data_IF_343141840638
#
_entry.id   IF_343141840638
#
_cell.length_a   1.000
_cell.length_b   1.000
_cell.length_c   1.000
_cell.angle_alpha   90.00
_cell.angle_beta   90.00
_cell.angle_gamma   90.00
#
_symmetry.space_group_name_H-M   'P 1'
#
loop_
_entity.id
_entity.type
_entity.pdbx_description
1 polymer ?
#
# COMPACT_ATOMS: atom_id res chain seq x y z
N UNK A 1 -11.18 -19.97 17.08
CA UNK A 1 -12.15 -18.64 16.79
C UNK A 1 -10.78 -18.69 15.40
N UNK A 2 -10.95 -19.68 14.09
CA UNK A 2 -10.07 -19.70 13.20
C UNK A 2 -9.61 -18.47 12.41
N UNK A 3 -8.49 -18.17 12.53
CA UNK A 3 -7.42 -17.21 12.09
C UNK A 3 -7.68 -16.59 10.32
N UNK A 4 -8.90 -16.65 9.81
CA UNK A 4 -9.24 -16.79 8.18
C UNK A 4 -9.46 -15.26 8.15
N UNK A 5 -9.69 -14.47 8.42
CA UNK A 5 -9.84 -13.09 8.21
C UNK A 5 -8.46 -12.38 7.55
N UNK A 6 -7.36 -13.29 7.31
CA UNK A 6 -6.61 -12.42 7.14
C UNK A 6 -6.02 -12.99 5.61
N UNK A 7 -7.16 -12.63 4.72
CA UNK A 7 -6.56 -12.94 3.24
C UNK A 7 -6.03 -12.31 2.50
N UNK A 8 -5.01 -11.68 1.76
CA UNK A 8 -4.03 -10.88 1.12
C UNK A 8 -4.45 -11.20 -0.68
N UNK A 9 -4.65 -10.16 -1.35
CA UNK A 9 -4.54 -10.49 -2.61
C UNK A 9 -3.16 -11.53 -3.04
N UNK A 10 -3.26 -11.88 -4.54
CA UNK A 10 -2.06 -12.80 -4.66
C UNK A 10 -2.06 -14.28 -4.85
N UNK A 11 -2.72 -14.58 -4.59
CA UNK A 11 -2.86 -16.01 -4.37
C UNK A 11 -4.26 -16.60 -5.14
N UNK A 12 -4.33 -16.37 -6.87
CA UNK A 12 -5.50 -16.96 -7.82
C UNK A 12 -5.60 -18.27 -7.51
N UNK A 13 -4.60 -19.12 -7.34
CA UNK A 13 -4.81 -20.60 -7.22
C UNK A 13 -5.46 -21.09 -5.96
N UNK A 14 -5.20 -20.52 -4.89
CA UNK A 14 -5.98 -20.17 -3.57
C UNK A 14 -7.36 -20.06 -4.13
N UNK A 15 -7.26 -18.93 -4.24
CA UNK A 15 -9.06 -18.95 -4.88
C UNK A 15 -9.53 -19.64 -5.65
N UNK A 16 -9.55 -19.91 -7.16
CA UNK A 16 -9.86 -20.82 -7.44
C UNK A 16 -10.33 -22.28 -6.82
N UNK A 17 -9.42 -22.71 -6.11
CA UNK A 17 -9.74 -23.90 -5.46
C UNK A 17 -11.12 -23.59 -4.15
N UNK A 18 -11.07 -22.22 -3.69
CA UNK A 18 -11.95 -21.77 -2.55
C UNK A 18 -13.47 -22.19 -3.46
N UNK A 19 -13.38 -21.65 -4.60
CA UNK A 19 -14.71 -21.62 -5.28
C UNK A 19 -14.80 -22.89 -6.23
N UNK A 20 -14.03 -23.76 -6.35
CA UNK A 20 -13.97 -25.30 -7.16
C UNK A 20 -14.06 -24.73 -8.30
N UNK A 21 -12.81 -24.30 -8.79
CA UNK A 21 -12.95 -24.07 -10.43
C UNK A 21 -11.47 -24.60 -10.79
N UNK A 22 -11.40 -24.79 -12.15
CA UNK A 22 -10.36 -25.54 -12.35
C UNK A 22 -9.08 -24.54 -12.63
N UNK A 23 -7.59 -24.93 -12.32
CA UNK A 23 -6.34 -24.46 -12.33
C UNK A 23 -6.24 -24.26 -13.48
N UNK A 24 -6.08 -22.55 -14.06
CA UNK A 24 -5.84 -21.78 -15.28
C UNK A 24 -4.44 -20.76 -15.05
N UNK A 25 -4.48 -20.03 -15.90
CA UNK A 25 -4.08 -18.79 -16.05
C UNK A 25 -4.94 -17.32 -15.60
N UNK A 26 -4.77 -17.10 -14.63
CA UNK A 26 -5.35 -15.76 -14.25
C UNK A 26 -4.28 -14.31 -14.14
N UNK A 27 -4.78 -13.70 -14.99
CA UNK A 27 -4.96 -11.98 -15.15
C UNK A 27 -4.65 -11.44 -13.65
N UNK A 28 -3.97 -11.61 -12.45
CA UNK A 28 -4.23 -11.17 -11.32
C UNK A 28 -4.47 -9.26 -11.26
N UNK A 29 -5.13 -9.26 -10.59
CA UNK A 29 -5.69 -7.64 -10.44
C UNK A 29 -6.07 -7.03 -9.02
N UNK A 30 -5.67 -8.06 -7.91
CA UNK A 30 -5.68 -8.34 -6.77
C UNK A 30 -4.63 -7.69 -5.81
N UNK A 31 -3.55 -7.39 -6.74
CA UNK A 31 -2.45 -6.96 -6.24
C UNK A 31 -2.34 -5.49 -6.72
N UNK A 32 -1.53 -4.67 -6.25
CA UNK A 32 -1.55 -3.62 -6.49
C UNK A 32 -0.26 -2.90 -6.49
N UNK A 33 0.45 -3.99 -7.58
CA UNK A 33 2.56 -4.12 -8.29
C UNK A 33 1.94 -3.14 -9.78
N UNK A 34 2.83 -2.60 -10.14
CA UNK A 34 3.46 -2.17 -11.21
C UNK A 34 3.24 -3.22 -12.40
N UNK A 35 2.55 -2.89 -13.53
CA UNK A 35 2.26 -3.70 -14.64
C UNK A 35 3.44 -3.63 -15.51
N UNK A 36 4.50 -2.91 -15.36
CA UNK A 36 4.99 -3.01 -16.42
C UNK A 36 6.06 -3.98 -16.22
N UNK A 37 5.68 -4.30 -14.86
CA UNK A 37 6.99 -5.54 -13.97
C UNK A 37 8.25 -5.27 -13.65
N UNK A 38 9.37 -6.38 -13.64
CA UNK A 38 10.32 -5.84 -13.04
C UNK A 38 11.38 -4.87 -14.41
N UNK A 39 12.00 -4.00 -13.59
CA UNK A 39 12.83 -3.30 -14.05
C UNK A 39 13.91 -3.43 -15.25
N UNK A 40 13.88 -3.40 -16.24
CA UNK A 40 15.21 -3.65 -17.49
C UNK A 40 17.04 -3.92 -16.82
N UNK A 41 16.57 -2.75 -15.94
CA UNK A 41 18.04 -2.48 -15.14
C UNK A 41 17.92 -3.76 -14.21
N UNK A 42 17.13 -4.10 -13.53
CA UNK A 42 17.16 -4.84 -12.73
C UNK A 42 17.33 -6.51 -12.61
N UNK A 43 16.87 -6.54 -14.26
CA UNK A 43 16.79 -8.12 -15.04
C UNK A 43 18.18 -8.17 -15.55
N UNK A 44 18.82 -7.14 -16.02
CA UNK A 44 20.48 -6.98 -16.74
C UNK A 44 21.07 -7.58 -15.46
N UNK A 45 20.99 -7.02 -14.12
CA UNK A 45 22.54 -7.69 -13.36
C UNK A 45 21.70 -8.73 -12.31
N UNK A 46 20.31 -9.66 -12.79
CA UNK A 46 19.99 -10.08 -12.34
C UNK A 46 20.67 -11.86 -11.82
N UNK A 47 21.61 -12.28 -13.04
CA UNK A 47 22.66 -13.14 -12.79
C UNK A 47 23.86 -13.12 -12.20
N UNK A 48 24.29 -11.80 -11.97
CA UNK A 48 25.57 -11.06 -11.13
C UNK A 48 24.47 -11.03 -10.12
N UNK A 49 23.53 -11.37 -9.50
CA UNK A 49 23.21 -11.14 -8.11
C UNK A 49 23.01 -12.49 -7.39
N UNK A 50 23.06 -13.51 -8.19
CA UNK A 50 23.04 -15.02 -7.39
C UNK A 50 24.95 -15.13 -6.51
N UNK A 51 25.49 -14.23 -7.22
CA UNK A 51 26.89 -14.17 -7.01
C UNK A 51 27.24 -13.47 -4.98
N UNK A 52 25.73 -13.05 -4.74
CA UNK A 52 25.88 -12.11 -3.43
C UNK A 52 25.05 -13.21 -2.36
N UNK A 53 24.37 -14.16 -3.04
CA UNK A 53 23.72 -14.99 -2.17
C UNK A 53 24.12 -15.42 -0.70
N UNK A 54 25.43 -15.72 -1.57
CA UNK A 54 26.77 -16.39 -0.25
C UNK A 54 27.25 -15.64 0.76
N UNK A 55 27.07 -14.00 0.61
CA UNK A 55 27.32 -13.00 1.30
C UNK A 55 26.17 -12.60 3.11
N UNK A 56 26.63 -12.49 3.80
CA UNK A 56 26.08 -11.47 4.67
C UNK A 56 25.95 -10.07 4.19
N UNK A 57 24.11 -9.30 4.47
CA UNK A 57 23.83 -7.88 4.13
C UNK A 57 24.70 -7.00 4.98
N UNK A 58 24.50 -5.87 4.84
CA UNK A 58 25.08 -5.40 6.18
C UNK A 58 23.73 -5.22 7.36
N UNK A 59 24.43 -4.93 8.36
CA UNK A 59 23.87 -5.00 9.47
C UNK A 59 22.21 -4.31 9.62
N UNK A 60 22.39 -3.12 9.19
CA UNK A 60 20.99 -2.49 8.92
C UNK A 60 20.27 -1.90 7.47
N UNK A 61 20.85 -2.23 6.80
CA UNK A 61 20.32 -2.15 5.34
C UNK A 61 20.71 -1.15 4.31
N UNK A 62 22.11 -0.81 4.39
CA UNK A 62 22.63 -0.11 4.01
C UNK A 62 22.45 0.41 2.45
N UNK A 63 22.23 -0.68 1.85
CA UNK A 63 22.25 -0.69 0.45
C UNK A 63 20.68 0.59 0.19
N UNK A 64 19.73 0.16 0.86
CA UNK A 64 18.40 1.21 1.24
C UNK A 64 18.87 2.26 1.59
N UNK A 65 19.40 2.30 2.68
CA UNK A 65 19.39 3.85 3.14
C UNK A 65 20.49 4.62 2.05
N UNK A 66 21.09 3.97 0.90
CA UNK A 66 21.63 4.99 0.01
C UNK A 66 20.78 5.20 -0.88
N UNK A 67 19.67 4.21 -1.13
CA UNK A 67 18.83 4.85 -2.29
C UNK A 67 18.12 5.89 -1.87
N UNK A 68 17.78 6.27 -0.59
CA UNK A 68 16.94 7.01 -0.23
C UNK A 68 17.69 8.46 0.01
N UNK A 69 19.26 8.21 0.16
CA UNK A 69 19.94 9.33 0.10
C UNK A 69 20.35 10.07 -1.19
N UNK A 70 20.35 8.76 -2.09
CA UNK A 70 20.41 9.60 -3.06
C UNK A 70 19.51 9.89 -4.55
N UNK A 71 18.39 8.96 -4.09
CA UNK A 71 17.00 9.32 -5.14
C UNK A 71 16.01 10.59 -4.30
N UNK A 72 16.31 10.88 -2.94
CA UNK A 72 15.40 11.74 -2.54
C UNK A 72 16.24 12.70 -1.44
N UNK A 73 17.85 13.06 -1.80
CA UNK A 73 18.65 13.53 -1.10
C UNK A 73 18.46 14.06 0.46
N UNK A 74 18.06 12.36 1.12
CA UNK A 74 17.83 12.52 2.75
C UNK A 74 19.12 12.03 3.21
N UNK A 75 18.87 12.66 4.82
CA UNK A 75 20.56 12.34 5.52
C UNK A 75 20.19 10.88 6.16
N UNK A 76 21.00 9.98 5.54
CA UNK A 76 21.11 8.36 5.90
C UNK A 76 20.27 8.23 7.72
N UNK A 77 20.54 8.89 8.50
CA UNK A 77 20.47 9.06 9.93
C UNK A 77 18.94 9.08 10.02
N UNK A 78 18.06 9.84 8.51
CA UNK A 78 16.66 9.92 9.11
C UNK A 78 16.21 8.55 8.61
N UNK A 79 17.16 7.38 8.12
CA UNK A 79 16.70 6.55 7.14
C UNK A 79 16.23 4.94 8.07
N UNK A 80 15.55 4.36 8.20
CA UNK A 80 16.01 3.04 8.81
C UNK A 80 15.25 1.88 7.79
N UNK A 81 16.05 1.30 6.83
CA UNK A 81 15.54 0.03 6.50
C UNK A 81 15.18 -1.27 6.50
N UNK A 82 13.94 -1.76 6.38
CA UNK A 82 13.29 -3.19 6.73
C UNK A 82 12.99 -3.76 5.34
N UNK A 83 12.94 -5.00 5.76
CA UNK A 83 12.05 -6.60 5.23
C UNK A 83 11.25 -5.76 4.66
N UNK A 84 10.45 -5.06 3.77
CA UNK A 84 9.47 -4.38 3.35
C UNK A 84 9.15 -3.22 4.25
N UNK A 85 8.24 -2.21 4.19
CA UNK A 85 7.90 -1.75 5.12
C UNK A 85 7.13 -2.54 6.38
N UNK A 86 6.54 -3.26 5.83
CA UNK A 86 6.05 -4.12 6.99
C UNK A 86 6.52 -4.71 8.11
N UNK A 87 7.76 -4.46 8.05
CA UNK A 87 8.59 -5.00 9.12
C UNK A 87 8.67 -3.67 9.85
N UNK A 88 8.71 -2.58 10.06
CA UNK A 88 8.79 -1.46 10.36
C UNK A 88 7.56 -0.96 10.95
N UNK A 89 6.60 -0.89 10.50
CA UNK A 89 5.13 -0.97 10.86
C UNK A 89 4.81 -1.83 12.11
N UNK A 90 5.37 -3.32 12.26
CA UNK A 90 5.19 -4.29 13.50
C UNK A 90 6.27 -3.49 14.45
N UNK A 91 7.49 -2.98 14.31
CA UNK A 91 8.10 -2.34 14.84
C UNK A 91 8.12 -1.19 15.40
N UNK A 92 6.98 -0.53 15.04
CA UNK A 92 6.93 1.17 15.58
C UNK A 92 6.10 1.25 16.94
N UNK A 93 4.92 0.33 17.01
CA UNK A 93 3.93 0.74 18.25
C UNK A 93 4.85 0.46 19.12
N UNK A 94 5.65 -0.84 19.33
CA UNK A 94 6.59 -1.84 20.39
C UNK A 94 7.41 -0.59 20.36
N UNK A 95 7.86 -0.08 19.56
CA UNK A 95 9.78 1.15 19.92
C UNK A 95 8.87 2.36 20.74
N UNK A 96 8.15 2.56 20.24
CA UNK A 96 7.37 3.65 20.89
C UNK A 96 6.56 3.88 22.15
N UNK A 97 5.91 2.53 22.29
CA UNK A 97 5.49 2.05 23.60
C UNK A 97 3.82 2.39 23.63
N UNK A 98 3.30 2.54 22.64
CA UNK A 98 2.09 3.56 22.19
C UNK A 98 0.95 1.91 23.05
N UNK A 99 0.27 3.20 23.99
CA UNK A 99 -0.42 2.24 24.42
C UNK A 99 -2.15 2.34 24.07
N UNK A 100 -2.42 3.13 23.39
CA UNK A 100 -3.60 3.28 22.46
C UNK A 100 -3.69 3.97 20.66
N UNK A 101 -3.88 3.27 19.80
CA UNK A 101 -3.52 3.82 18.60
C UNK A 101 -4.83 3.76 17.55
N UNK A 102 -5.17 5.09 17.16
CA UNK A 102 -6.35 5.38 16.37
C UNK A 102 -5.64 4.72 14.46
N UNK A 103 -6.72 4.03 14.43
CA UNK A 103 -6.18 3.39 12.60
C UNK A 103 -7.63 4.00 12.03
N UNK A 104 -7.15 4.62 10.63
CA UNK A 104 -8.65 4.98 9.90
C UNK A 104 -8.98 3.72 9.05
N UNK A 105 -9.97 3.43 8.84
CA UNK A 105 -10.51 2.68 8.72
C UNK A 105 -11.48 3.23 7.80
N UNK A 106 -11.70 1.74 6.67
CA UNK A 106 -10.94 0.77 5.98
C UNK A 106 -9.67 1.03 6.08
N UNK A 107 -8.66 0.13 6.20
CA UNK A 107 -7.34 -0.08 5.38
C UNK A 107 -6.53 -1.04 5.75
N UNK A 108 -5.21 -0.86 5.39
CA UNK A 108 -4.62 -1.86 5.54
C UNK A 108 -4.00 -2.00 6.86
N UNK A 109 -4.65 -4.72 7.16
CA UNK A 109 -4.76 -5.00 8.52
C UNK A 109 -3.30 -4.54 9.23
N UNK A 110 -2.58 -4.57 8.54
CA UNK A 110 -1.07 -4.29 9.06
C UNK A 110 -1.14 -3.49 10.17
N UNK A 111 -1.72 -2.02 10.03
CA UNK A 111 -1.70 -1.31 11.30
C UNK A 111 -2.57 -1.59 12.46
N UNK A 112 -3.71 -2.11 12.12
CA UNK A 112 -4.40 -3.00 13.55
C UNK A 112 -3.30 -3.75 14.19
N UNK A 113 -3.59 -4.57 13.07
CA UNK A 113 -2.28 -5.99 13.96
C UNK A 113 -1.13 -5.67 14.47
N UNK A 114 0.16 -5.10 13.93
CA UNK A 114 0.90 -4.60 14.69
C UNK A 114 1.07 -3.35 15.79
N UNK A 115 -0.31 -3.14 16.15
CA UNK A 115 -0.88 -2.24 17.22
C UNK A 115 -1.18 -2.98 18.47
N UNK A 116 -2.16 -4.12 17.79
CA UNK A 116 -2.57 -5.42 18.89
C UNK A 116 -1.36 -5.96 19.32
N UNK A 117 -0.67 -6.56 18.57
CA UNK A 117 1.26 -7.02 19.09
C UNK A 117 1.78 -6.23 19.65
N UNK A 118 1.62 -5.33 19.77
CA UNK A 118 2.47 -4.15 20.38
C UNK A 118 1.52 -4.36 21.64
N UNK A 119 0.45 -4.76 21.92
CA UNK A 119 -0.44 -4.65 23.22
C UNK A 119 -1.13 -2.89 23.62
N UNK A 120 -0.93 -2.70 22.72
CA UNK A 120 -1.74 -0.97 22.25
C UNK A 120 -3.36 -1.50 22.22
N UNK A 121 -4.59 -0.49 22.66
CA UNK A 121 -5.62 -0.70 22.32
C UNK A 121 -6.06 0.04 21.04
N UNK A 122 -6.86 0.00 20.32
CA UNK A 122 -7.45 0.17 19.20
C UNK A 122 -8.14 1.23 19.54
N UNK A 123 -8.76 2.56 18.39
CA UNK A 123 -9.36 3.47 18.43
C UNK A 123 -9.92 3.47 16.84
N UNK A 124 -11.18 2.82 16.14
CA UNK A 124 -11.22 3.12 14.84
C UNK A 124 -11.68 3.77 14.38
N UNK A 125 -11.35 4.87 13.45
CA UNK A 125 -11.92 5.73 12.92
C UNK A 125 -12.55 5.69 11.11
N UNK A 126 -13.79 5.41 11.39
CA UNK A 126 -14.08 4.96 9.41
C UNK A 126 -14.14 6.22 9.34
N UNK A 127 -14.05 5.83 7.46
CA UNK A 127 -14.15 6.94 6.50
C UNK A 127 -15.80 6.11 5.92
N UNK A 128 -16.22 6.58 5.74
CA UNK A 128 -17.66 6.47 5.03
C UNK A 128 -17.86 6.06 3.51
N UNK A 129 -18.69 5.43 3.07
CA UNK A 129 -18.72 5.11 1.55
C UNK A 129 -19.82 6.04 1.15
N UNK A 130 -20.64 6.34 1.78
CA UNK A 130 -21.72 7.59 1.54
C UNK A 130 -21.18 8.70 1.10
N UNK A 131 -19.82 9.10 1.80
CA UNK A 131 -18.79 10.38 1.62
C UNK A 131 -17.94 10.20 0.70
N UNK A 132 -18.00 9.11 -0.33
CA UNK A 132 -17.19 8.62 -0.96
C UNK A 132 -15.49 8.23 -0.50
N UNK A 133 -15.95 7.62 0.92
CA UNK A 133 -14.27 7.58 1.85
C UNK A 133 -13.15 8.90 1.43
N UNK A 134 -14.06 9.74 1.71
CA UNK A 134 -13.35 11.51 1.69
C UNK A 134 -12.54 11.76 2.98
N UNK A 135 -11.18 12.09 2.90
CA UNK A 135 -10.40 12.27 4.22
C UNK A 135 -10.72 12.89 4.88
N UNK A 136 -10.51 12.40 6.56
CA UNK A 136 -11.66 13.37 7.74
C UNK A 136 -10.77 14.66 7.66
N UNK A 137 -11.64 15.55 8.36
CA UNK A 137 -11.15 17.09 8.48
C UNK A 137 -10.54 16.88 9.97
N UNK A 138 -9.61 18.51 9.99
CA UNK A 138 -8.73 18.47 10.73
C UNK A 138 -9.39 18.27 12.65
N UNK A 139 -10.84 18.76 12.61
CA UNK A 139 -11.51 19.22 13.84
C UNK A 139 -11.89 17.48 14.24
N UNK A 140 -12.64 17.09 13.42
CA UNK A 140 -12.19 15.12 13.53
C UNK A 140 -11.11 14.17 14.09
N UNK A 141 -9.92 14.47 13.01
CA UNK A 141 -8.48 14.01 14.17
C UNK A 141 -8.47 14.73 15.12
N UNK A 142 -8.65 15.69 15.30
CA UNK A 142 -7.93 16.34 16.58
C UNK A 142 -8.70 15.54 17.49
N UNK A 143 -10.02 15.48 17.64
CA UNK A 143 -10.63 14.73 18.62
C UNK A 143 -10.36 13.36 18.99
N UNK A 144 -9.62 12.71 17.73
CA UNK A 144 -9.38 11.17 18.04
C UNK A 144 -8.03 11.31 18.32
N UNK A 145 -7.08 12.49 17.95
CA UNK A 145 -5.38 12.50 18.42
C UNK A 145 -5.43 12.98 19.73
N UNK A 146 -6.50 13.31 20.44
CA UNK A 146 -6.65 13.67 22.31
C UNK A 146 -6.91 12.58 22.96
N UNK A 147 -7.36 11.22 22.04
CA UNK A 147 -7.89 10.18 23.21
C UNK A 147 -6.64 9.24 22.71
N UNK A 148 -5.87 8.99 20.96
CA UNK A 148 -4.59 8.15 21.06
C UNK A 148 -3.40 8.63 21.73
N UNK A 149 -2.58 7.89 21.69
CA UNK A 149 -0.53 7.83 21.62
C UNK A 149 -0.41 8.12 20.30
N UNK A 150 -0.76 7.51 18.97
CA UNK A 150 -0.35 7.70 17.35
C UNK A 150 -1.62 7.21 16.85
N UNK A 151 -1.46 8.09 15.30
CA UNK A 151 -2.35 7.32 14.31
C UNK A 151 -1.89 6.99 12.86
N UNK A 152 -2.29 5.74 12.28
CA UNK A 152 -2.34 5.28 11.69
C UNK A 152 -2.69 5.85 10.05
N UNK A 153 -2.03 6.27 9.08
CA UNK A 153 -3.07 7.26 8.08
C UNK A 153 -2.22 6.60 7.06
N UNK A 154 -2.74 5.43 5.84
CA UNK A 154 -1.97 5.37 4.80
C UNK A 154 -2.83 6.39 3.76
N UNK A 155 -1.61 6.82 2.77
CA UNK A 155 -1.52 7.52 2.21
C UNK A 155 -0.67 8.00 1.03
N UNK A 156 -1.54 7.30 -0.06
CA UNK A 156 -2.77 6.85 -0.18
C UNK A 156 -3.53 5.46 0.34
N UNK A 157 -4.27 5.88 1.14
CA UNK A 157 -5.07 4.45 1.77
C UNK A 157 -5.29 3.37 0.95
N UNK A 158 -5.41 2.45 1.42
CA UNK A 158 -5.47 0.53 0.68
C UNK A 158 -6.44 0.40 1.85
N UNK A 159 -7.56 0.19 0.98
CA UNK A 159 -8.26 0.05 0.22
C UNK A 159 -8.97 0.81 -0.97
N UNK A 160 -8.91 2.21 -0.38
CA UNK A 160 -10.06 3.67 -0.49
C UNK A 160 -9.41 4.31 -1.74
N UNK A 161 -8.30 4.60 -2.01
CA UNK A 161 -7.14 5.40 -2.41
C UNK A 161 -7.42 7.10 -1.84
N UNK A 162 -7.98 7.07 -0.96
CA UNK A 162 -7.96 8.12 -0.31
C UNK A 162 -6.72 8.80 0.13
N UNK A 163 -6.40 10.05 -0.24
CA UNK A 163 -5.38 10.81 -0.08
C UNK A 163 -5.66 11.60 0.92
N UNK A 164 -5.15 12.40 2.36
CA UNK A 164 -4.81 13.51 3.31
C UNK A 164 -4.02 14.42 2.73
N UNK A 165 -4.23 15.25 2.80
CA UNK A 165 -3.66 16.80 2.35
C UNK A 165 -2.73 16.51 3.54
N UNK A 166 -1.23 17.41 3.13
CA UNK A 166 0.29 16.97 3.69
C UNK A 166 0.31 18.04 4.77
N UNK A 167 -0.58 19.35 4.57
CA UNK A 167 -0.66 20.56 5.74
C UNK A 167 -1.58 19.55 6.59
N UNK A 168 -2.79 19.09 6.24
CA UNK A 168 -3.56 18.91 7.19
C UNK A 168 -3.05 17.80 8.96
N UNK A 169 -1.96 16.22 8.02
CA UNK A 169 -1.02 15.77 8.50
C UNK A 169 0.16 16.91 9.51
N UNK A 170 0.71 17.47 8.79
CA UNK A 170 1.56 18.13 9.83
C UNK A 170 0.90 18.95 10.56
N UNK A 171 -0.13 20.09 10.31
CA UNK A 171 -0.93 21.00 11.42
C UNK A 171 -1.16 19.84 12.08
N UNK A 172 -1.91 18.64 12.43
CA UNK A 172 -2.32 17.56 13.36
C UNK A 172 -0.63 17.12 14.15
N UNK A 173 0.40 17.32 13.59
CA UNK A 173 1.70 16.82 14.29
C UNK A 173 2.42 18.04 15.16
N UNK A 174 2.19 19.01 14.76
CA UNK A 174 1.96 20.38 15.43
C UNK A 174 1.29 20.75 16.50
N UNK A 175 -0.05 20.67 16.60
CA UNK A 175 -1.13 20.30 17.28
C UNK A 175 -0.94 18.97 18.66
N UNK A 176 -0.05 18.14 18.17
CA UNK A 176 0.26 16.75 19.49
C UNK A 176 1.28 16.69 19.28
N UNK A 177 2.61 17.42 19.53
CA UNK A 177 3.99 17.53 19.86
C UNK A 177 4.22 16.10 20.05
N UNK A 178 3.51 15.64 21.44
CA UNK A 178 3.90 14.32 21.92
C UNK A 178 2.89 13.16 21.57
N UNK A 179 2.21 13.02 20.69
CA UNK A 179 1.97 11.98 19.77
C UNK A 179 2.42 11.95 18.44
N UNK A 180 2.51 10.63 17.94
CA UNK A 180 2.48 10.04 16.69
C UNK A 180 1.61 9.58 15.48
N UNK A 181 2.29 10.63 14.44
CA UNK A 181 1.12 10.31 13.17
C UNK A 181 2.35 9.49 12.17
N UNK A 182 1.85 8.15 12.33
CA UNK A 182 2.67 7.08 11.58
C UNK A 182 1.85 7.07 10.26
N UNK A 183 2.79 7.21 9.16
CA UNK A 183 2.16 7.41 7.43
C UNK A 183 2.62 6.42 6.77
N UNK A 184 1.60 5.61 6.08
CA UNK A 184 1.97 4.96 5.25
C UNK A 184 1.72 5.16 3.58
N UNK A 185 3.02 5.60 3.25
CA UNK A 185 3.02 6.00 1.86
C UNK A 185 4.04 5.10 0.23
N UNK A 186 3.39 3.92 1.07
CA UNK A 186 3.21 2.27 0.30
C UNK A 186 2.91 2.81 -1.88
N UNK A 187 2.14 3.79 -1.41
CA UNK A 187 1.37 4.26 -3.36
C UNK A 187 1.28 5.36 -3.44
N UNK A 188 2.59 6.05 -2.72
CA UNK A 188 2.56 7.64 -2.66
C UNK A 188 3.08 7.95 -4.03
N UNK A 189 4.10 7.12 -4.82
CA UNK A 189 4.71 7.06 -6.26
C UNK A 189 3.39 6.85 -7.17
N UNK A 190 2.42 6.45 -7.14
CA UNK A 190 1.23 6.34 -8.36
C UNK A 190 0.38 7.51 -8.36
N UNK A 191 0.86 9.26 -7.66
CA UNK A 191 0.01 10.04 -7.61
C UNK A 191 0.65 10.92 -8.66
N UNK A 192 -0.13 11.73 -9.49
CA UNK A 192 0.16 12.52 -10.62
C UNK A 192 0.92 13.72 -9.93
N UNK A 193 1.13 13.97 -8.89
CA UNK A 193 1.84 14.89 -8.38
C UNK A 193 2.47 14.31 -6.71
N UNK A 194 2.95 13.13 -6.18
CA UNK A 194 3.49 13.07 -5.17
C UNK A 194 4.05 14.04 -4.43
N UNK A 195 5.07 14.57 -5.08
CA UNK A 195 5.98 15.57 -4.31
C UNK A 195 4.73 16.93 -3.31
N UNK A 196 3.58 16.83 -3.99
CA UNK A 196 2.71 17.63 -3.29
C UNK A 196 2.21 16.83 -1.92
N UNK A 197 1.99 15.65 -1.83
CA UNK A 197 1.50 14.86 -0.85
C UNK A 197 2.81 13.92 -0.21
N UNK A 198 3.60 13.53 -0.29
CA UNK A 198 4.70 12.88 0.15
C UNK A 198 5.34 13.84 1.59
N UNK A 199 5.30 13.09 2.94
CA UNK A 199 6.07 13.90 3.46
C UNK A 199 7.81 13.80 3.73
N UNK A 200 7.93 12.42 3.00
CA UNK A 200 9.39 11.71 2.75
C UNK A 200 10.45 12.99 2.92
N UNK A 201 10.28 14.10 1.80
CA UNK A 201 11.51 15.16 1.87
C UNK A 201 11.08 16.62 2.91
N UNK A 202 10.13 16.16 3.63
CA UNK A 202 9.58 17.34 4.72
C UNK A 202 10.88 18.12 5.22
N UNK A 203 11.06 19.22 5.38
CA UNK A 203 12.29 20.05 5.92
C UNK A 203 11.68 21.28 6.85
N UNK A 204 12.09 21.19 8.12
CA UNK A 204 12.66 20.42 8.66
C UNK A 204 11.71 19.06 9.02
N UNK A 205 12.07 18.29 9.39
CA UNK A 205 11.38 16.75 9.68
C UNK A 205 11.28 17.25 11.14
N UNK A 206 9.55 16.86 11.27
CA UNK A 206 8.59 16.54 12.42
C UNK A 206 9.31 15.65 13.18
N UNK A 207 9.90 15.75 14.74
CA UNK A 207 9.93 14.36 15.38
C UNK A 207 8.92 13.57 15.48
N UNK A 208 8.00 13.82 15.18
CA UNK A 208 6.99 13.08 15.72
C UNK A 208 6.00 12.58 14.74
N UNK A 209 6.38 12.58 13.36
CA UNK A 209 5.86 11.90 12.17
C UNK A 209 7.16 10.71 11.46
N UNK A 210 6.63 9.63 11.46
CA UNK A 210 7.39 8.67 10.97
C UNK A 210 6.32 7.95 9.22
N UNK A 211 7.60 8.11 8.59
CA UNK A 211 6.59 7.94 6.85
C UNK A 211 7.28 6.43 6.67
N UNK A 212 6.13 5.62 6.48
CA UNK A 212 6.56 3.94 5.86
C UNK A 212 6.40 4.33 4.38
N UNK A 213 7.48 4.02 3.75
CA UNK A 213 7.72 3.82 2.38
C UNK A 213 8.32 2.66 1.92
N UNK A 214 7.59 1.83 0.91
CA UNK A 214 7.53 0.88 0.15
C UNK A 214 8.31 0.80 -1.56
N UNK A 215 9.16 -0.15 -1.91
CA UNK A 215 9.94 -0.01 -3.07
C UNK A 215 9.41 -0.80 -4.08
N UNK A 216 8.80 -1.91 -3.33
CA UNK A 216 8.23 -3.21 -4.08
C UNK A 216 7.10 -3.29 -4.85
N UNK A 217 6.09 -2.12 -4.58
CA UNK A 217 4.92 -2.06 -5.49
C UNK A 217 5.04 -1.12 -6.89
N UNK A 218 5.45 0.04 -6.98
CA UNK A 218 6.13 1.01 -7.70
C UNK A 218 7.05 0.02 -8.79
N UNK A 219 7.68 -0.54 -8.33
CA UNK A 219 8.97 -1.51 -9.09
C UNK A 219 8.89 -2.66 -9.19
N UNK A 220 7.46 -3.27 -8.86
CA UNK A 220 7.18 -4.63 -9.13
C UNK A 220 8.35 -6.13 -8.45
N UNK A 221 8.34 -5.76 -7.29
CA UNK A 221 9.43 -6.57 -6.62
C UNK A 221 8.86 -6.55 -5.13
N UNK A 222 7.38 -7.38 -5.27
CA UNK A 222 6.94 -7.38 -3.88
C UNK A 222 7.80 -9.20 -3.40
N UNK A 223 8.74 -9.29 -3.55
CA UNK A 223 9.47 -10.77 -2.99
C UNK A 223 10.79 -10.13 -2.71
N UNK A 224 10.96 -9.37 -3.14
CA UNK A 224 12.37 -9.18 -2.84
C UNK A 224 12.20 -8.15 -1.18
N UNK A 225 11.23 -7.74 -0.75
CA UNK A 225 10.99 -7.20 0.60
C UNK A 225 11.88 -5.93 0.88
N UNK A 226 11.60 -4.75 0.01
CA UNK A 226 12.16 -3.79 -0.16
C UNK A 226 11.01 -2.50 0.75
N UNK A 227 11.41 -1.44 1.39
CA UNK A 227 11.25 -0.26 2.11
C UNK A 227 12.13 0.08 3.36
N UNK A 228 11.64 1.17 3.50
CA UNK A 228 11.72 1.91 5.00
C UNK A 228 11.05 2.84 5.74
N UNK A 229 11.55 3.23 6.63
CA UNK A 229 10.57 4.29 7.40
C UNK A 229 11.53 5.06 7.30
N UNK A 230 10.66 6.79 7.66
CA UNK A 230 11.75 7.96 7.11
C UNK A 230 10.88 9.30 8.71
N UNK A 231 11.90 9.43 9.09
CA UNK A 231 11.30 10.54 10.22
C UNK A 231 12.74 11.22 10.26
N UNK A 232 12.26 12.25 11.58
CA UNK A 232 13.52 12.69 12.44
C UNK A 232 14.65 11.65 12.93
N UNK A 233 15.94 12.28 12.62
CA UNK A 233 16.92 11.73 13.07
C UNK A 233 16.83 10.72 14.53
N UNK A 234 16.67 11.41 15.78
CA UNK A 234 16.23 11.52 16.76
C UNK A 234 15.65 10.16 17.10
N UNK A 235 14.27 10.15 16.28
CA UNK A 235 13.00 9.61 16.47
C UNK A 235 13.91 7.84 15.38
N UNK A 236 14.58 8.07 14.81
CA UNK A 236 14.91 6.44 13.83
C UNK A 236 16.13 6.12 14.94
N UNK A 237 16.93 7.17 15.12
CA UNK A 237 17.78 6.51 16.39
C UNK A 237 17.00 5.61 17.49
N UNK A 238 15.73 5.77 18.40
CA UNK A 238 15.45 5.25 19.04
C UNK A 238 14.73 3.89 18.13
N UNK A 239 14.50 3.53 16.92
CA UNK A 239 13.72 2.63 16.27
C UNK A 239 14.94 1.24 16.07
N UNK A 240 15.94 2.28 16.18
CA UNK A 240 17.27 1.39 15.23
C UNK A 240 17.83 0.15 16.44
N UNK A 241 17.74 0.77 17.49
CA UNK A 241 18.27 -0.68 18.07
C UNK A 241 17.69 -2.14 18.71
N UNK A 242 16.09 -1.53 18.19
CA UNK A 242 14.98 -2.13 18.69
C UNK A 242 14.79 -3.31 17.11
N UNK A 243 15.36 -3.19 15.80
CA UNK A 243 15.19 -3.35 14.24
C UNK A 243 16.34 -5.02 14.30
N UNK A 244 15.44 -5.98 13.95
CA UNK A 244 16.87 -7.08 13.93
C UNK A 244 18.21 -6.97 13.22
N UNK A 245 18.72 -7.19 13.54
CA UNK A 245 20.09 -7.30 12.45
C UNK A 245 20.12 -7.96 11.11
N UNK A 246 20.66 -7.54 9.98
CA UNK A 246 20.72 -8.30 8.90
C UNK A 246 18.95 -8.54 8.51
N UNK A 247 17.91 -8.02 8.60
CA UNK A 247 17.05 -8.04 8.39
C UNK A 247 16.43 -8.20 6.94
N UNK A 248 17.36 -7.20 6.42
CA UNK A 248 17.39 -6.67 4.50
C UNK A 248 18.28 -7.63 4.05
N UNK A 249 17.66 -8.85 3.35
CA UNK A 249 18.91 -9.51 2.30
C UNK A 249 19.62 -8.67 1.61
N UNK A 250 20.45 -9.41 1.44
CA UNK A 250 21.73 -8.98 0.54
C UNK A 250 21.28 -8.28 -0.58
N UNK A 251 20.52 -8.89 -1.57
CA UNK A 251 19.83 -9.48 -3.13
C UNK A 251 18.99 -7.61 -3.19
N UNK A 252 18.33 -7.70 -2.31
CA UNK A 252 17.44 -6.41 -1.93
C UNK A 252 18.34 -5.28 -1.92
N UNK A 253 19.47 -5.04 -0.89
CA UNK A 253 20.41 -4.10 -0.75
C UNK A 253 21.05 -3.64 -2.53
N UNK A 254 21.78 -4.85 -3.02
CA UNK A 254 21.81 -4.60 -4.11
C UNK A 254 20.89 -3.76 -5.35
N UNK A 255 19.84 -4.31 -5.30
CA UNK A 255 18.55 -4.07 -6.20
C UNK A 255 18.29 -2.65 -5.78
N UNK A 256 18.52 -2.44 -4.44
CA UNK A 256 18.04 -0.77 -4.23
C UNK A 256 18.97 0.06 -4.70
N UNK A 257 20.10 -0.23 -4.89
CA UNK A 257 21.49 0.60 -5.31
C UNK A 257 21.07 0.71 -6.74
N UNK A 258 20.69 -0.35 -7.87
CA UNK A 258 20.52 -0.33 -9.32
C UNK A 258 18.71 0.66 -9.22
N UNK A 259 17.96 0.82 -8.41
CA UNK A 259 16.66 1.28 -8.93
C UNK A 259 17.00 2.76 -9.15
N UNK A 260 18.07 3.24 -8.55
CA UNK A 260 18.78 4.79 -8.82
C UNK A 260 18.66 5.38 -10.37
N UNK A 261 18.89 4.41 -11.05
CA UNK A 261 19.19 3.99 -12.68
C UNK A 261 17.73 4.06 -13.57
N UNK A 262 16.79 4.07 -12.76
CA UNK A 262 15.18 3.49 -13.02
C UNK A 262 14.28 4.74 -13.21
N UNK A 263 15.04 5.82 -13.63
CA UNK A 263 14.22 6.87 -14.26
C UNK A 263 13.24 6.94 -15.45
N UNK A 264 13.82 6.29 -16.38
CA UNK A 264 12.85 6.08 -17.31
C UNK A 264 11.42 4.91 -17.30
N UNK A 265 11.99 4.21 -16.43
CA UNK A 265 11.00 3.32 -16.03
C UNK A 265 9.75 3.81 -15.13
N UNK A 266 10.24 4.65 -14.06
CA UNK A 266 9.57 5.79 -12.92
C UNK A 266 8.68 6.60 -14.23
N UNK A 267 9.32 7.14 -15.04
CA UNK A 267 8.07 8.00 -15.78
C UNK A 267 7.57 7.13 -17.15
N UNK A 268 7.61 6.15 -17.37
CA UNK A 268 6.41 5.03 -18.41
C UNK A 268 5.57 4.88 -17.25
N UNK A 269 5.89 4.41 -16.07
CA UNK A 269 5.02 4.22 -14.84
C UNK A 269 3.84 4.80 -14.91
N UNK A 270 4.22 5.87 -14.39
CA UNK A 270 3.49 7.80 -14.26
C UNK A 270 2.37 7.61 -15.36
N UNK A 271 3.29 7.55 -16.34
CA UNK A 271 2.76 7.90 -17.46
C UNK A 271 1.37 6.58 -17.90
N UNK A 272 1.65 6.05 -17.47
CA UNK A 272 0.93 4.50 -17.50
C UNK A 272 -0.38 4.77 -17.03
N UNK A 273 -0.39 5.04 -15.54
CA UNK A 273 -1.09 5.20 -14.40
C UNK A 273 -1.66 6.23 -14.58
N UNK A 274 -1.46 7.94 -15.37
CA UNK A 274 -1.92 8.94 -14.70
C UNK A 274 -3.32 8.57 -16.38
N UNK A 275 -3.01 7.98 -17.81
CA UNK A 275 -3.97 7.80 -18.20
C UNK A 275 -5.03 7.01 -18.08
N UNK A 276 -4.55 5.62 -17.60
CA UNK A 276 -5.08 4.26 -17.58
C UNK A 276 -6.23 4.31 -16.11
N UNK A 277 -6.07 5.12 -15.28
CA UNK A 277 -6.33 5.50 -14.51
C UNK A 277 -8.06 6.22 -14.50
N UNK A 278 -7.82 7.35 -14.87
CA UNK A 278 -9.06 8.16 -15.07
C UNK A 278 -10.07 7.16 -16.53
N UNK A 279 -9.51 6.70 -17.07
CA UNK A 279 -9.86 5.71 -18.24
C UNK A 279 -11.15 4.81 -17.92
N UNK A 280 -10.46 3.92 -17.03
CA UNK A 280 -10.77 3.10 -16.18
C UNK A 280 -11.82 2.80 -15.49
N UNK A 281 -11.51 4.19 -14.63
CA UNK A 281 -12.58 4.69 -13.26
C UNK A 281 -14.12 5.03 -13.95
N UNK A 282 -13.94 6.00 -15.28
CA UNK A 282 -14.94 6.00 -16.71
C UNK A 282 -15.69 5.62 -17.06
N UNK A 283 -14.93 4.29 -17.23
CA UNK A 283 -15.36 2.90 -18.17
C UNK A 283 -16.19 2.47 -17.21
N UNK A 284 -16.06 2.23 -15.88
CA UNK A 284 -16.40 1.46 -15.17
C UNK A 284 -17.71 2.07 -14.31
N UNK A 285 -18.08 3.08 -14.10
CA UNK A 285 -19.23 4.08 -13.97
C UNK A 285 -20.50 4.02 -14.78
N UNK A 286 -19.98 3.34 -16.86
CA UNK A 286 -20.43 3.28 -17.62
C UNK A 286 -21.12 2.04 -17.65
N UNK A 287 -21.12 0.81 -16.63
CA UNK A 287 -21.33 -0.48 -16.70
C UNK A 287 -22.50 -0.52 -15.08
N UNK A 288 -23.47 -0.68 -15.78
CA UNK A 288 -24.68 -1.37 -14.79
C UNK A 288 -23.93 -1.98 -13.75
N UNK A 289 -24.67 -1.90 -12.19
CA UNK A 289 -23.89 -2.68 -11.17
C UNK A 289 -22.58 -2.48 -10.76
N UNK A 290 -22.18 -1.39 -11.24
CA UNK A 290 -20.60 -1.28 -10.49
C UNK A 290 -20.65 0.11 -10.07
N UNK A 291 -20.00 0.31 -8.77
CA UNK A 291 -20.03 1.95 -8.03
C UNK A 291 -18.55 1.81 -7.40
N UNK A 292 -17.62 2.76 -9.15
CA UNK A 292 -16.55 2.87 -8.38
C UNK A 292 -16.48 3.99 -7.47
N UNK A 293 -15.27 4.39 -6.81
CA UNK A 293 -14.81 5.07 -5.85
C UNK A 293 -13.69 5.98 -6.68
N UNK A 294 -13.38 7.16 -6.25
CA UNK A 294 -12.60 8.12 -7.18
C UNK A 294 -11.02 7.49 -7.08
N UNK A 295 -10.37 6.63 -7.87
CA UNK A 295 -8.93 6.24 -7.17
C UNK A 295 -7.97 7.81 -7.50
N UNK A 296 -6.74 7.26 -6.68
CA UNK A 296 -5.69 8.11 -6.69
C UNK A 296 -4.26 7.48 -7.18
N UNK A 297 -4.26 6.73 -6.55
CA UNK A 297 -3.22 5.55 -7.01
C UNK A 297 -3.21 4.32 -7.99
N UNK A 298 -2.40 3.43 -7.82
CA UNK A 298 -2.95 2.38 -8.96
C UNK A 298 -3.95 1.08 -9.13
N UNK A 299 -5.10 1.67 -7.72
CA UNK A 299 -5.91 0.77 -7.94
C UNK A 299 -7.25 1.70 -7.83
N UNK A 300 -8.18 1.31 -7.54
CA UNK A 300 -9.73 1.35 -6.96
C UNK A 300 -10.39 0.55 -6.62
N UNK A 301 -11.19 0.78 -5.89
CA UNK A 301 -12.22 0.43 -4.84
C UNK A 301 -13.74 0.18 -5.56
N UNK A 302 -14.39 -0.70 -5.67
CA UNK A 302 -15.55 -0.53 -6.79
C UNK A 302 -16.75 -1.06 -5.83
N UNK A 303 -17.92 -1.12 -5.42
CA UNK A 303 -18.94 -1.79 -4.90
C UNK A 303 -19.82 -2.70 -5.67
N UNK A 304 -20.21 -4.05 -5.49
CA UNK A 304 -21.29 -4.73 -6.96
C UNK A 304 -22.58 -4.33 -6.20
N UNK A 305 -23.36 -4.13 -7.34
CA UNK A 305 -24.71 -3.43 -6.76
C UNK A 305 -25.87 -4.20 -7.36
N UNK A 306 -26.08 -5.42 -8.41
CA UNK A 306 -26.59 -6.12 -8.97
C UNK A 306 -27.27 -7.70 -7.99
N UNK A 307 -26.36 -8.29 -7.10
CA UNK A 307 -27.06 -9.16 -6.79
C UNK A 307 -26.30 -8.60 -4.62
N UNK A 308 -26.72 -9.04 -4.01
CA UNK A 308 -26.23 -9.35 -2.46
C UNK A 308 -25.04 -10.24 -2.11
N UNK A 309 -24.84 -10.41 -3.29
CA UNK A 309 -23.28 -11.78 -2.98
C UNK A 309 -22.36 -11.31 -3.86
N UNK A 310 -21.62 -10.50 -3.09
CA UNK A 310 -20.07 -11.10 -3.72
C UNK A 310 -19.43 -11.54 -4.54
N UNK A 311 -19.46 -12.93 -4.08
CA UNK A 311 -19.54 -14.46 -4.35
C UNK A 311 -19.86 -14.66 -6.04
N UNK A 312 -21.00 -14.03 -6.65
CA UNK A 312 -21.22 -14.14 -8.03
C UNK A 312 -20.61 -13.54 -9.14
N UNK A 313 -19.84 -12.35 -8.71
CA UNK A 313 -19.12 -11.22 -9.58
C UNK A 313 -17.67 -11.85 -8.90
N UNK A 314 -17.08 -12.56 -7.83
CA UNK A 314 -15.74 -13.02 -8.26
C UNK A 314 -15.78 -14.73 -8.80
N UNK A 315 -17.24 -15.37 -8.52
CA UNK A 315 -16.89 -16.63 -9.21
C UNK A 315 -17.09 -16.46 -10.94
N UNK A 316 -18.02 -15.31 -11.08
CA UNK A 316 -17.59 -14.85 -12.92
C UNK A 316 -16.27 -14.70 -13.53
N UNK A 317 -16.25 -13.41 -12.45
CA UNK A 317 -14.79 -12.76 -13.20
C UNK A 317 -13.56 -14.16 -13.12
N UNK A 318 -13.45 -14.66 -11.94
CA UNK A 318 -12.16 -15.67 -11.53
C UNK A 318 -12.16 -17.04 -12.65
N UNK A 319 -13.44 -17.68 -12.95
CA UNK A 319 -14.22 -18.32 -13.89
C UNK A 319 -14.18 -18.03 -15.66
N UNK A 320 -13.52 -16.57 -15.37
CA UNK A 320 -13.14 -15.75 -17.01
C UNK A 320 -11.73 -15.56 -17.03
N UNK A 321 -10.70 -16.34 -15.88
CA UNK A 321 -9.24 -15.76 -15.74
C UNK A 321 -9.19 -14.55 -15.37
N UNK A 322 -9.73 -13.84 -15.05
CA UNK A 322 -9.37 -12.34 -13.99
C UNK A 322 -9.78 -12.81 -11.83
N UNK A 323 -8.56 -12.47 -11.62
CA UNK A 323 -8.68 -12.47 -10.13
C UNK A 323 -8.63 -10.78 -9.51
N UNK A 324 -9.78 -10.71 -8.91
CA UNK A 324 -10.51 -9.50 -8.73
C UNK A 324 -9.92 -9.28 -6.33
N UNK A 325 -9.72 -8.25 -6.22
CA UNK A 325 -9.51 -7.96 -4.41
C UNK A 325 -10.48 -8.43 -3.97
N UNK A 326 -11.27 -9.38 -3.10
CA UNK A 326 -12.86 -9.16 -2.21
C UNK A 326 -12.00 -8.19 -0.89
N UNK A 327 -12.92 -7.47 -0.58
CA UNK A 327 -12.75 -6.30 0.38
C UNK A 327 -13.70 -6.74 1.59
N UNK A 328 -14.70 -7.62 1.56
CA UNK A 328 -14.91 -7.91 2.62
C UNK A 328 -14.25 -8.39 4.14
N UNK A 329 -13.50 -8.31 3.98
CA UNK A 329 -11.99 -8.66 5.38
C UNK A 329 -11.68 -7.29 6.09
N UNK A 330 -12.30 -6.18 5.11
CA UNK A 330 -11.19 -5.10 5.89
C UNK A 330 -12.88 -3.96 6.70
N UNK A 331 -12.60 -3.92 7.73
CA UNK A 331 -13.65 -3.10 8.39
C UNK A 331 -14.02 -1.71 8.08
N UNK A 332 -15.39 -2.21 8.07
CA UNK A 332 -16.29 -1.24 6.97
C UNK A 332 -16.56 -1.50 5.44
N UNK A 333 -15.84 -2.27 5.87
CA UNK A 333 -16.09 -2.79 3.96
C UNK A 333 -17.29 -4.15 3.66
N UNK A 334 -17.81 -4.75 4.98
CA UNK A 334 -18.41 -5.92 5.24
C UNK A 334 -19.69 -6.53 3.76
N UNK A 335 -19.95 -5.69 3.05
CA UNK A 335 -21.14 -6.00 2.10
C UNK A 335 -20.03 -6.24 0.50
N UNK A 336 -20.54 -5.39 -1.01
CA UNK A 336 -20.30 -5.81 -2.02
C UNK A 336 -18.57 -5.29 -2.68
N UNK A 337 -17.77 -5.06 -1.76
CA UNK A 337 -16.72 -4.24 -2.00
C UNK A 337 -15.70 -5.11 -2.69
N UNK A 338 -14.82 -4.70 -3.64
CA UNK A 338 -13.73 -5.13 -4.60
C UNK A 338 -12.92 -4.41 -4.67
N UNK A 339 -11.46 -4.63 -4.72
CA UNK A 339 -10.56 -3.96 -5.13
C UNK A 339 -9.86 -4.30 -6.42
N UNK A 340 -9.35 -3.65 -7.73
CA UNK A 340 -8.77 -4.14 -8.89
C UNK A 340 -7.25 -3.06 -8.54
N UNK A 341 -6.31 -3.10 -9.39
CA UNK A 341 -5.44 -2.59 -9.57
C UNK A 341 -5.81 -2.64 -11.31
N UNK A 342 -4.79 -1.21 -11.00
CA UNK A 342 -4.70 -0.44 -12.75
C UNK A 342 -3.85 -1.24 -13.49
N UNK A 343 -3.95 -1.46 -14.41
CA UNK A 343 -2.76 -2.57 -15.40
C UNK A 343 -2.35 -1.54 -16.44
N UNK A 344 -2.29 -2.58 -17.43
CA UNK A 344 -2.12 -2.42 -18.82
C UNK A 344 -3.32 -2.18 -20.07
N UNK A 345 -3.03 -1.71 -20.92
CA UNK A 345 -4.40 -0.72 -21.35
C UNK A 345 -4.98 -2.34 -21.90
N UNK A 346 -4.51 -3.07 -22.33
CA UNK A 346 -4.93 -4.62 -22.88
C UNK A 346 -5.60 -4.90 -22.03
N UNK A 347 -4.92 -5.48 -20.65
CA UNK A 347 -5.71 -6.33 -19.73
C UNK A 347 -6.61 -5.34 -18.96
N UNK A 348 -6.69 -4.15 -18.33
CA UNK A 348 -8.14 -3.07 -18.61
C UNK A 348 -8.65 -3.09 -19.55
N UNK A 349 -8.71 -3.49 -20.80
CA UNK A 349 -9.97 -3.81 -21.49
C UNK A 349 -10.71 -5.05 -21.47
N UNK A 350 -9.53 -5.67 -20.89
CA UNK A 350 -10.31 -7.34 -20.47
C UNK A 350 -11.40 -7.27 -19.72
N UNK A 351 -10.25 -6.73 -18.65
CA UNK A 351 -11.38 -6.60 -17.60
C UNK A 351 -12.78 -6.05 -17.48
N UNK A 352 -12.98 -5.19 -18.28
CA UNK A 352 -14.06 -4.06 -18.77
C UNK A 352 -14.95 -4.51 -19.39
N UNK A 353 -14.60 -5.09 -20.40
CA UNK A 353 -15.36 -6.48 -21.03
C UNK A 353 -16.54 -7.38 -20.46
N UNK A 354 -15.34 -7.90 -19.70
CA UNK A 354 -15.80 -9.36 -18.73
C UNK A 354 -16.34 -8.73 -17.53
N UNK A 355 -16.54 -7.11 -16.88
CA UNK A 355 -17.05 -6.97 -16.37
C UNK A 355 -18.85 -6.54 -17.01
N UNK A 356 -18.54 -5.76 -17.74
CA UNK A 356 -20.07 -6.07 -19.16
C UNK A 356 -20.76 -7.07 -18.78
N UNK A 357 -19.85 -8.28 -19.28
CA UNK A 357 -20.60 -9.14 -19.49
C UNK A 357 -21.14 -10.20 -18.24
N UNK A 358 -20.60 -9.77 -16.87
CA UNK A 358 -21.17 -9.98 -16.03
C UNK A 358 -22.30 -9.28 -15.64
N UNK A 359 -22.11 -7.96 -16.01
CA UNK A 359 -23.34 -7.14 -15.24
C UNK A 359 -24.90 -7.87 -16.49
N UNK A 360 -24.58 -7.30 -17.88
CA UNK A 360 -25.38 -8.37 -18.47
C UNK A 360 -26.08 -9.57 -18.04
N UNK A 361 -24.83 -10.46 -17.58
CA UNK A 361 -25.38 -11.75 -17.27
C UNK A 361 -26.67 -11.47 -15.52
N UNK A 362 -26.85 -11.10 -15.21
CA UNK A 362 -27.64 -10.63 -13.85
C UNK A 362 -28.49 -9.34 -14.19
N UNK A 363 -28.41 -8.71 -14.70
CA UNK A 363 -29.88 -8.04 -15.18
C UNK A 363 -30.81 -8.43 -16.13
#
# INVERSE_FOLDING_TARGET
MSNDNHVHGGDPRRELKRLGLETRDVLDFSVNVSPLGVPSEIKAIWKELLAEVDRYPSVDGQGVACYYQKRFNLDPARVLAGNGSTELIYLTPRALELRKVAVITPSFHDYTRSSLAAGADLLEVELKAEEGFAPLGFDILKEVMAEADGLFVGNPNNPTSTVFPRQLLLDLAASFPNKWILVDEAFVQFLDQPEEVSLIRQEPPPENILVFHSLTKFFALPGLRLGAVVGHPDTISRLRPLKEPWSVNRVAEKVALELIKCADYEKRLSSLVCLERPRVFNRIQDISGFQPFAPAANFLLARWTLTDQLDDLLRFMLGSGVHLRDCRNFPGLQDNFFRMAIRQPEENDRVLSLMRSCSDHYL
#
